data_IF_117724052811
#
_entry.id   IF_117724052811
#
_cell.length_a   1.000
_cell.length_b   1.000
_cell.length_c   1.000
_cell.angle_alpha   90.00
_cell.angle_beta   90.00
_cell.angle_gamma   90.00
#
_symmetry.space_group_name_H-M   'P 1'
#
loop_
_entity.id
_entity.type
_entity.pdbx_description
1 polymer ?
#
# COMPACT_ATOMS: atom_id res chain seq x y z
N UNK A 1 60.62 6.76 25.51
CA UNK A 1 60.90 6.02 26.55
C UNK A 1 59.32 6.84 26.81
N UNK A 2 58.33 6.27 27.02
CA UNK A 2 58.09 4.55 27.85
C UNK A 2 57.03 4.04 27.35
N UNK A 3 57.01 2.75 27.06
CA UNK A 3 56.38 1.48 26.35
C UNK A 3 55.50 1.05 27.29
N UNK A 4 53.76 1.33 27.29
CA UNK A 4 53.06 0.75 28.25
C UNK A 4 52.79 -0.58 27.43
N UNK A 5 53.44 -1.51 28.15
CA UNK A 5 52.95 -3.22 27.63
C UNK A 5 52.03 -3.96 28.24
N UNK A 6 51.13 -4.39 27.52
CA UNK A 6 49.97 -5.78 27.80
C UNK A 6 50.03 -6.14 29.23
N UNK A 7 48.81 -6.23 29.95
CA UNK A 7 48.43 -6.68 30.91
C UNK A 7 47.07 -7.32 30.72
N UNK A 8 46.84 -8.23 29.78
CA UNK A 8 45.64 -9.22 29.59
C UNK A 8 45.15 -9.92 30.98
N UNK A 9 44.52 -9.83 31.50
CA UNK A 9 44.06 -10.61 32.60
C UNK A 9 43.00 -11.88 32.07
N UNK A 10 43.24 -12.99 32.82
CA UNK A 10 43.01 -14.27 32.10
C UNK A 10 41.09 -14.22 32.40
N UNK A 11 40.76 -14.81 31.83
CA UNK A 11 38.85 -15.34 31.62
C UNK A 11 39.33 -16.82 32.31
N UNK A 12 37.96 -16.24 33.38
CA UNK A 12 37.56 -17.42 33.86
C UNK A 12 36.65 -18.89 33.49
N UNK A 13 36.40 -19.74 33.37
CA UNK A 13 35.48 -20.52 32.65
C UNK A 13 34.28 -20.57 33.36
N UNK A 14 32.93 -19.80 32.38
CA UNK A 14 31.72 -19.60 33.04
C UNK A 14 31.09 -21.41 33.65
N UNK A 15 30.77 -21.79 34.88
CA UNK A 15 30.44 -23.37 35.29
C UNK A 15 28.93 -22.64 36.00
N UNK A 16 28.11 -23.40 35.15
CA UNK A 16 26.98 -23.19 35.55
C UNK A 16 26.46 -22.99 37.01
N UNK A 17 26.06 -21.80 37.57
CA UNK A 17 24.94 -21.41 38.36
C UNK A 17 23.44 -21.62 38.60
N UNK A 18 23.65 -22.98 39.59
CA UNK A 18 22.21 -23.36 39.73
C UNK A 18 20.85 -22.15 40.02
N UNK A 19 20.12 -22.59 39.07
CA UNK A 19 18.94 -21.63 38.85
C UNK A 19 17.96 -21.17 40.57
N UNK A 20 18.24 -20.48 40.89
CA UNK A 20 17.77 -19.77 42.24
C UNK A 20 15.96 -19.73 41.42
N UNK A 21 15.45 -20.76 42.46
CA UNK A 21 14.05 -20.57 42.44
C UNK A 21 13.08 -19.38 42.45
N UNK A 22 12.52 -18.93 41.85
CA UNK A 22 12.10 -17.40 42.18
C UNK A 22 11.23 -17.61 43.98
N UNK A 23 11.24 -17.06 44.45
CA UNK A 23 10.69 -16.77 46.07
C UNK A 23 9.32 -16.26 45.74
N UNK A 24 8.36 -17.01 45.71
CA UNK A 24 6.25 -16.78 45.62
C UNK A 24 6.59 -15.16 46.44
N UNK A 25 6.23 -14.21 45.25
CA UNK A 25 5.51 -12.88 46.09
C UNK A 25 4.07 -13.61 46.18
N UNK A 26 3.85 -13.65 47.30
CA UNK A 26 1.82 -13.24 47.35
C UNK A 26 1.12 -12.47 46.21
N UNK A 27 0.05 -12.72 46.32
CA UNK A 27 -0.57 -12.17 44.86
C UNK A 27 -1.09 -10.64 45.02
N UNK A 28 -0.50 -10.19 43.88
CA UNK A 28 -0.54 -8.86 43.89
C UNK A 28 -2.05 -8.45 43.23
N UNK A 29 -2.99 -7.78 43.85
CA UNK A 29 -3.92 -7.40 43.59
C UNK A 29 -4.04 -6.56 42.09
N UNK A 30 -4.77 -6.59 40.90
CA UNK A 30 -4.34 -6.04 39.58
C UNK A 30 -4.43 -5.23 39.77
N UNK A 31 -3.24 -3.95 39.60
CA UNK A 31 -2.83 -2.36 39.21
C UNK A 31 -4.00 -2.43 38.26
N UNK A 32 -4.91 -1.25 38.29
CA UNK A 32 -5.43 -0.46 36.74
C UNK A 32 -4.42 -0.29 36.03
N UNK A 33 -4.35 -0.68 35.26
CA UNK A 33 -3.46 -0.25 33.61
C UNK A 33 -3.85 1.03 33.23
N UNK A 34 -3.22 2.43 33.00
CA UNK A 34 -3.19 3.30 32.49
C UNK A 34 -3.86 3.17 31.35
N UNK A 35 -5.08 3.89 31.07
CA UNK A 35 -5.79 3.83 30.01
C UNK A 35 -5.61 5.10 29.35
N UNK A 36 -4.52 5.22 28.46
CA UNK A 36 -4.56 5.69 27.24
C UNK A 36 -5.84 6.47 26.35
N UNK A 37 -5.91 7.65 26.26
CA UNK A 37 -6.99 8.72 25.39
C UNK A 37 -8.24 7.75 25.08
N UNK A 38 -8.73 7.13 25.61
CA UNK A 38 -9.83 6.12 24.89
C UNK A 38 -11.38 7.74 24.70
N UNK A 39 -11.52 7.15 23.18
CA UNK A 39 -12.64 7.59 22.84
C UNK A 39 -13.96 8.01 23.84
N UNK A 40 -14.16 6.41 24.39
CA UNK A 40 -15.12 6.65 25.22
C UNK A 40 -15.05 7.56 26.63
N UNK A 41 -13.67 7.44 27.11
CA UNK A 41 -13.54 8.28 28.17
C UNK A 41 -13.70 9.85 27.93
N UNK A 42 -13.63 10.41 26.99
CA UNK A 42 -13.83 11.78 26.79
C UNK A 42 -15.92 12.03 26.10
N UNK A 43 -16.32 10.81 25.68
CA UNK A 43 -17.50 10.72 25.44
C UNK A 43 -18.54 10.67 26.95
N UNK A 44 -17.89 9.81 27.36
CA UNK A 44 -18.19 9.65 29.23
C UNK A 44 -18.00 11.34 29.95
N UNK A 45 -17.18 11.38 29.35
CA UNK A 45 -16.96 13.26 30.14
C UNK A 45 -17.66 13.91 29.47
N UNK A 46 -17.96 14.83 28.62
CA UNK A 46 -19.22 15.20 28.01
C UNK A 46 -20.29 14.97 28.39
N UNK A 47 -20.45 13.66 27.88
CA UNK A 47 -22.24 13.70 27.91
C UNK A 47 -22.97 13.02 29.16
N UNK A 48 -21.71 12.75 29.85
CA UNK A 48 -22.71 12.10 31.52
C UNK A 48 -22.97 10.91 31.17
N UNK A 49 -22.59 9.87 30.04
CA UNK A 49 -23.00 8.80 29.83
C UNK A 49 -23.83 7.98 30.83
N UNK A 50 -22.53 7.68 32.27
CA UNK A 50 -22.91 6.70 33.53
C UNK A 50 -24.70 7.36 33.91
N UNK A 51 -24.47 8.65 33.96
CA UNK A 51 -25.98 9.71 34.54
C UNK A 51 -26.96 9.28 33.62
N UNK A 52 -26.65 9.47 32.29
CA UNK A 52 -27.84 8.98 31.10
C UNK A 52 -28.55 7.41 31.24
N UNK A 53 -27.76 6.73 31.84
CA UNK A 53 -27.86 5.55 31.57
C UNK A 53 -28.52 4.81 33.36
N UNK A 54 -27.98 5.70 34.45
CA UNK A 54 -28.79 5.40 35.88
C UNK A 54 -30.20 6.13 35.74
N UNK A 55 -30.35 7.43 35.25
CA UNK A 55 -31.38 7.60 35.23
C UNK A 55 -32.54 8.02 33.98
N UNK A 56 -31.83 7.08 33.32
CA UNK A 56 -32.41 6.94 31.80
C UNK A 56 -32.94 8.60 30.87
N UNK A 57 -32.50 7.87 29.86
CA UNK A 57 -32.63 9.28 28.51
C UNK A 57 -34.31 9.69 29.05
N UNK A 58 -34.05 11.29 29.52
CA UNK A 58 -35.49 12.05 29.62
C UNK A 58 -36.16 11.70 27.77
N UNK A 59 -37.12 11.36 27.94
CA UNK A 59 -38.04 11.16 26.99
C UNK A 59 -38.24 12.49 25.75
N UNK A 60 -37.84 13.63 26.20
CA UNK A 60 -37.55 15.07 25.36
C UNK A 60 -37.10 15.05 24.61
N UNK A 61 -35.40 13.68 25.25
CA UNK A 61 -34.41 13.97 24.30
C UNK A 61 -33.78 12.74 23.40
N UNK A 62 -35.28 11.63 23.48
CA UNK A 62 -35.22 10.22 23.03
C UNK A 62 -34.77 10.32 21.52
N UNK A 63 -35.96 11.39 20.73
CA UNK A 63 -36.11 11.21 18.85
C UNK A 63 -34.66 12.38 18.75
N UNK A 64 -34.12 12.89 19.41
CA UNK A 64 -32.82 13.20 18.90
C UNK A 64 -31.31 12.35 19.10
N UNK A 65 -31.76 11.95 20.12
CA UNK A 65 -30.52 10.76 20.19
C UNK A 65 -30.44 9.58 18.80
N UNK A 66 -32.04 9.69 18.97
CA UNK A 66 -32.46 8.16 17.80
C UNK A 66 -31.88 8.98 16.60
N UNK A 67 -31.66 10.12 15.79
CA UNK A 67 -31.38 10.95 15.01
C UNK A 67 -29.90 10.64 15.09
N UNK A 68 -29.38 10.94 16.16
CA UNK A 68 -27.60 11.29 15.97
C UNK A 68 -27.01 9.79 16.17
N UNK A 69 -27.73 8.29 16.44
CA UNK A 69 -27.22 6.96 16.44
C UNK A 69 -27.49 6.70 14.72
N UNK A 70 -28.51 7.25 14.04
CA UNK A 70 -29.01 7.22 12.85
C UNK A 70 -28.27 7.66 11.54
N UNK A 71 -27.38 9.00 12.08
CA UNK A 71 -26.06 9.26 11.35
C UNK A 71 -25.17 8.69 11.42
N UNK A 72 -24.73 8.07 12.78
CA UNK A 72 -23.68 7.58 12.97
C UNK A 72 -23.42 6.68 12.03
N UNK A 73 -24.48 5.38 12.30
CA UNK A 73 -24.41 4.14 11.29
C UNK A 73 -24.76 4.01 9.92
N UNK A 74 -24.98 5.72 9.54
CA UNK A 74 -25.08 5.87 8.32
C UNK A 74 -23.45 6.08 8.01
N UNK A 75 -22.71 7.08 8.78
CA UNK A 75 -21.41 6.90 8.62
C UNK A 75 -20.47 5.73 8.45
N UNK A 76 -20.45 4.96 9.34
CA UNK A 76 -20.28 3.71 9.93
C UNK A 76 -20.42 3.04 8.02
N UNK A 77 -21.15 2.77 8.20
CA UNK A 77 -21.88 2.48 6.92
C UNK A 77 -21.58 2.82 5.44
N UNK A 78 -21.14 4.03 5.18
CA UNK A 78 -20.34 4.89 4.48
C UNK A 78 -19.14 4.76 4.29
N UNK A 79 -18.41 4.54 5.52
CA UNK A 79 -17.08 4.59 5.50
C UNK A 79 -16.76 2.85 5.01
N UNK A 80 -17.61 1.87 5.23
CA UNK A 80 -17.32 0.34 4.58
C UNK A 80 -17.11 0.65 3.37
N UNK A 81 -17.91 1.16 2.89
CA UNK A 81 -18.74 1.41 1.11
C UNK A 81 -17.02 1.69 0.40
N UNK A 82 -17.26 2.87 1.01
CA UNK A 82 -15.70 3.73 0.73
C UNK A 82 -14.23 2.70 0.24
N UNK A 83 -14.35 1.89 1.46
CA UNK A 83 -13.06 1.42 1.83
C UNK A 83 -13.36 0.09 0.54
N UNK A 84 -14.31 -0.68 0.49
CA UNK A 84 -14.64 -1.80 -0.24
C UNK A 84 -14.08 -0.67 -1.93
N UNK A 85 -14.57 0.46 -2.16
CA UNK A 85 -14.53 0.67 -3.64
C UNK A 85 -13.12 1.36 -3.70
N UNK A 86 -12.08 1.94 -2.57
CA UNK A 86 -11.06 2.20 -2.68
C UNK A 86 -10.00 0.95 -3.33
N UNK A 87 -10.39 -0.09 -2.36
CA UNK A 87 -9.88 -1.43 -3.17
C UNK A 87 -9.87 -2.05 -4.16
N UNK A 88 -11.19 -1.95 -5.14
CA UNK A 88 -11.70 -1.74 -6.37
C UNK A 88 -10.35 -1.12 -6.80
N UNK A 89 -10.99 0.09 -6.98
CA UNK A 89 -9.32 1.36 -7.48
C UNK A 89 -8.29 0.86 -7.37
N UNK A 90 -7.90 0.58 -6.51
CA UNK A 90 -5.90 -0.27 -6.54
C UNK A 90 -5.84 -1.34 -7.30
N UNK A 91 -6.83 -2.34 -7.20
CA UNK A 91 -7.11 -3.73 -8.40
C UNK A 91 -7.15 -3.18 -9.55
N UNK A 92 -7.85 -2.11 -10.19
CA UNK A 92 -7.85 -1.62 -11.41
C UNK A 92 -6.92 -0.93 -12.23
N UNK A 93 -6.03 -0.20 -10.92
CA UNK A 93 -5.50 0.61 -11.28
C UNK A 93 -3.89 0.14 -11.46
N UNK A 94 -3.66 -1.19 -10.61
CA UNK A 94 -2.62 -2.11 -10.98
C UNK A 94 -2.67 -3.07 -12.55
N UNK A 95 -4.18 -3.19 -12.67
CA UNK A 95 -4.58 -3.59 -14.02
C UNK A 95 -4.11 -3.24 -15.51
N UNK A 96 -4.52 -1.57 -14.95
CA UNK A 96 -3.91 -1.06 -16.04
C UNK A 96 -2.73 -0.68 -16.51
N UNK A 97 -1.64 -0.48 -15.42
CA UNK A 97 -0.33 -0.52 -15.45
C UNK A 97 0.04 -1.33 -16.46
N UNK A 98 -0.12 -2.54 -15.42
CA UNK A 98 0.55 -3.98 -16.37
C UNK A 98 -0.06 -3.98 -17.95
N UNK A 99 -1.16 -3.50 -18.16
CA UNK A 99 -1.82 -3.72 -19.63
C UNK A 99 -0.89 -2.81 -20.25
N UNK A 100 -0.58 -1.47 -19.65
CA UNK A 100 0.25 -0.64 -20.00
C UNK A 100 1.72 -0.50 -20.42
N UNK A 101 2.53 -1.79 -19.79
CA UNK A 101 3.30 -2.17 -19.60
C UNK A 101 3.39 -3.14 -21.05
N UNK A 102 2.84 -4.09 -20.78
CA UNK A 102 2.56 -5.03 -21.98
C UNK A 102 2.40 -4.52 -23.36
N UNK A 103 1.45 -3.27 -23.68
CA UNK A 103 1.37 -2.86 -24.78
C UNK A 103 2.58 -2.20 -25.06
N UNK A 104 3.65 -1.46 -24.18
CA UNK A 104 4.48 -0.73 -24.39
C UNK A 104 5.61 -1.59 -25.23
N UNK A 105 6.04 -2.76 -24.19
CA UNK A 105 6.99 -3.69 -24.84
C UNK A 105 6.07 -4.25 -26.58
N UNK A 106 5.18 -5.00 -26.22
CA UNK A 106 4.33 -5.37 -27.61
C UNK A 106 4.79 -3.93 -29.11
N UNK A 107 4.45 -3.29 -28.77
CA UNK A 107 5.00 -1.72 -30.09
C UNK A 107 6.03 -1.29 -29.61
N UNK A 108 6.65 -1.54 -28.82
CA UNK A 108 8.30 -1.67 -29.03
C UNK A 108 8.97 -3.01 -30.29
N UNK A 109 8.66 -4.14 -29.90
CA UNK A 109 8.60 -4.84 -30.70
C UNK A 109 8.17 -4.98 -31.98
N UNK A 110 7.24 -4.50 -31.82
CA UNK A 110 6.49 -4.50 -33.28
C UNK A 110 7.45 -3.34 -33.91
N UNK A 111 7.35 -2.30 -33.64
CA UNK A 111 8.50 -1.17 -34.39
C UNK A 111 9.87 -1.64 -34.22
N UNK A 112 10.65 -2.78 -33.59
CA UNK A 112 11.65 -3.63 -33.67
C UNK A 112 11.66 -4.07 -35.09
N UNK A 113 10.58 -5.07 -35.28
CA UNK A 113 10.86 -5.77 -36.45
C UNK A 113 9.99 -5.26 -37.53
N UNK A 114 9.43 -3.86 -37.32
CA UNK A 114 9.16 -3.07 -38.75
C UNK A 114 10.01 -2.35 -39.35
N UNK A 115 11.43 -2.27 -38.67
CA UNK A 115 12.55 -1.74 -39.01
C UNK A 115 12.75 -2.12 -40.57
N UNK A 116 13.82 -1.14 -41.44
CA UNK A 116 13.76 -1.64 -42.66
C UNK A 116 14.67 -2.42 -42.13
N UNK A 117 15.54 -2.04 -41.83
CA UNK A 117 16.72 -2.99 -41.75
C UNK A 117 16.70 -4.94 -41.23
N UNK A 118 15.84 -4.99 -40.10
CA UNK A 118 15.36 -5.90 -39.79
C UNK A 118 14.27 -7.16 -40.52
N UNK A 119 13.50 -5.89 -41.45
CA UNK A 119 12.84 -6.25 -42.92
C UNK A 119 13.40 -6.73 -43.83
N UNK A 120 14.57 -6.22 -44.06
CA UNK A 120 15.76 -6.40 -45.19
C UNK A 120 16.00 -7.67 -44.97
N UNK A 121 16.73 -7.59 -43.52
CA UNK A 121 17.31 -9.22 -43.05
C UNK A 121 16.19 -10.44 -43.16
N UNK A 122 14.89 -9.90 -42.41
CA UNK A 122 14.38 -11.23 -42.93
C UNK A 122 13.66 -11.99 -44.55
N UNK A 123 13.99 -10.80 -44.95
CA UNK A 123 13.46 -10.93 -46.71
C UNK A 123 14.73 -11.18 -47.44
N UNK A 124 15.94 -10.96 -46.78
CA UNK A 124 17.33 -11.86 -47.93
C UNK A 124 17.02 -12.91 -48.21
N UNK A 125 16.62 -14.25 -47.48
CA UNK A 125 16.71 -15.50 -48.39
C UNK A 125 15.80 -15.67 -49.22
N UNK A 126 14.72 -14.53 -49.39
CA UNK A 126 13.54 -14.83 -50.57
C UNK A 126 14.57 -13.99 -52.10
N UNK A 127 15.45 -13.41 -51.99
CA UNK A 127 16.04 -12.41 -52.85
C UNK A 127 15.96 -11.29 -52.73
N UNK A 128 15.17 -11.06 -51.89
CA UNK A 128 14.46 -9.31 -52.09
C UNK A 128 15.96 -8.20 -51.73
N UNK A 129 16.16 -7.40 -52.08
CA UNK A 129 16.53 -6.29 -51.93
C UNK A 129 16.41 -4.61 -51.41
N UNK A 130 16.61 -4.00 -51.04
CA UNK A 130 15.96 -2.71 -50.21
C UNK A 130 16.02 -1.79 -51.49
N UNK A 131 15.41 -0.61 -51.74
CA UNK A 131 15.38 0.33 -52.95
C UNK A 131 15.96 1.50 -51.87
N UNK A 132 17.11 1.45 -52.52
CA UNK A 132 17.88 2.71 -52.26
C UNK A 132 17.37 4.17 -52.76
N UNK A 133 17.52 3.96 -54.61
CA UNK A 133 16.84 5.29 -54.95
C UNK A 133 15.34 5.56 -54.37
N UNK A 134 14.97 6.89 -54.44
CA UNK A 134 13.72 7.24 -54.29
C UNK A 134 13.17 7.03 -55.76
N UNK A 135 11.33 6.75 -55.69
CA UNK A 135 11.04 6.39 -56.90
C UNK A 135 10.25 7.74 -57.76
N UNK A 136 10.43 7.47 -58.96
CA UNK A 136 10.98 9.09 -59.90
C UNK A 136 8.69 9.39 -59.57
N UNK A 137 8.92 10.68 -59.64
CA UNK A 137 6.85 10.96 -59.57
C UNK A 137 7.26 11.13 -61.09
N UNK A 138 5.99 10.44 -61.80
CA UNK A 138 5.62 10.86 -62.93
C UNK A 138 4.71 12.21 -63.44
N UNK A 139 4.80 13.70 -63.46
CA UNK A 139 4.22 14.46 -63.70
C UNK A 139 3.50 14.29 -64.87
N UNK A 140 2.28 13.87 -64.89
CA UNK A 140 1.36 14.35 -66.46
C UNK A 140 1.34 15.33 -66.34
N UNK A 141 1.83 15.85 -67.60
CA UNK A 141 2.11 17.59 -67.86
C UNK A 141 0.36 17.88 -68.77
N UNK A 142 -0.90 17.94 -67.88
CA UNK A 142 -2.34 18.45 -68.23
C UNK A 142 -2.40 18.98 -69.71
N UNK A 143 -1.33 19.14 -70.75
CA UNK A 143 -1.45 19.48 -72.13
C UNK A 143 -1.16 18.92 -73.33
N UNK A 144 -1.41 17.46 -72.96
CA UNK A 144 -0.91 16.44 -74.36
C UNK A 144 -2.42 16.08 -74.37
N UNK A 145 -3.98 16.72 -74.88
CA UNK A 145 -4.84 16.10 -74.99
C UNK A 145 -5.72 15.05 -74.44
#
# INVERSE_FOLDING_TARGET
MATNLMTKKPSAPRQNAVRVKPEEKAPQLPQPKPRGISLFSLLDKYANIDFLFEQGVPLKYMPHVLFLTGITLFYIGNTHFAEKTIRKIDKVKVETEDLRADYTTLKSEYMEASKQSEVARNVAPLGLIESSSPPYQVNVPADEY
#
